data_IF_743655177297
#
_entry.id   IF_743655177297
#
_cell.length_a   1.000
_cell.length_b   1.000
_cell.length_c   1.000
_cell.angle_alpha   90.00
_cell.angle_beta   90.00
_cell.angle_gamma   90.00
#
_symmetry.space_group_name_H-M   'P 1'
#
loop_
_entity.id
_entity.type
_entity.pdbx_description
1 polymer ?
#
# COMPACT_ATOMS: atom_id res chain seq x y z
N UNK A 1 -7.18 -4.70 0.07
CA UNK A 1 -5.94 -4.73 1.55
C UNK A 1 -5.26 -5.59 1.46
N UNK A 2 -4.12 -6.05 1.02
CA UNK A 2 -3.44 -6.94 0.55
C UNK A 2 -2.98 -7.89 2.16
N UNK A 3 -3.25 -8.05 2.75
CA UNK A 3 -2.43 -7.84 4.24
C UNK A 3 -2.49 -9.41 4.20
N UNK A 4 -3.25 -10.30 4.57
CA UNK A 4 -3.35 -11.37 4.97
C UNK A 4 -2.21 -12.41 4.15
N UNK A 5 -2.07 -12.02 2.70
CA UNK A 5 -0.82 -12.75 1.91
C UNK A 5 0.11 -12.44 2.08
N UNK A 6 0.35 -11.22 2.67
CA UNK A 6 2.04 -10.56 3.05
C UNK A 6 2.23 -11.52 4.52
N UNK A 7 1.39 -11.54 4.92
CA UNK A 7 1.77 -12.26 6.84
C UNK A 7 1.88 -13.87 6.53
N UNK A 8 1.05 -14.41 5.55
CA UNK A 8 1.68 -16.16 5.05
C UNK A 8 2.50 -16.05 4.52
N UNK A 9 2.77 -15.21 4.18
CA UNK A 9 4.39 -14.92 2.97
C UNK A 9 5.68 -14.99 4.00
N UNK A 10 5.50 -13.87 5.36
CA UNK A 10 6.17 -14.25 6.11
C UNK A 10 6.33 -14.91 6.99
N UNK A 11 5.30 -15.80 7.30
CA UNK A 11 5.32 -16.76 7.67
C UNK A 11 6.38 -18.17 6.80
N UNK A 12 6.09 -18.18 5.70
CA UNK A 12 6.89 -18.54 4.71
C UNK A 12 8.53 -18.75 4.64
N UNK A 13 8.51 -17.27 4.95
CA UNK A 13 10.03 -16.93 5.43
C UNK A 13 10.61 -17.45 7.14
N UNK A 14 10.06 -17.14 7.28
CA UNK A 14 10.62 -17.81 9.21
C UNK A 14 10.65 -19.49 8.74
N UNK A 15 9.72 -20.52 8.61
CA UNK A 15 10.20 -21.42 7.57
C UNK A 15 11.48 -22.24 7.30
N UNK A 16 11.26 -21.01 5.96
CA UNK A 16 12.80 -21.53 4.83
C UNK A 16 13.51 -21.26 6.23
N UNK A 17 13.92 -19.45 6.97
CA UNK A 17 15.11 -19.61 7.63
C UNK A 17 15.43 -20.52 8.52
N UNK A 18 13.86 -21.40 9.42
CA UNK A 18 14.32 -22.31 10.53
C UNK A 18 15.23 -23.71 9.64
N UNK A 19 14.55 -23.59 8.35
CA UNK A 19 15.83 -25.37 7.77
C UNK A 19 17.03 -24.39 7.25
N UNK A 20 17.36 -23.27 7.06
CA UNK A 20 18.69 -22.91 6.93
C UNK A 20 19.64 -23.17 7.85
N UNK A 21 18.96 -22.66 9.52
CA UNK A 21 19.90 -22.85 10.37
C UNK A 21 19.99 -24.29 10.67
N UNK A 22 19.12 -25.20 10.96
CA UNK A 22 19.10 -26.63 11.02
C UNK A 22 20.40 -26.66 10.16
N UNK A 23 20.52 -26.49 8.96
CA UNK A 23 20.91 -26.99 7.32
C UNK A 23 22.83 -26.74 7.96
N UNK A 24 22.58 -25.63 8.76
CA UNK A 24 23.77 -24.72 9.54
C UNK A 24 24.39 -25.25 10.54
N UNK A 25 23.65 -25.98 11.30
CA UNK A 25 23.96 -26.87 12.33
C UNK A 25 23.99 -28.11 11.74
N UNK A 26 23.92 -28.86 10.89
CA UNK A 26 24.15 -30.31 10.96
C UNK A 26 25.90 -30.07 9.61
N UNK A 27 26.16 -29.02 8.74
CA UNK A 27 27.38 -28.68 8.67
C UNK A 27 28.48 -28.44 9.66
N UNK A 28 27.96 -27.65 10.74
CA UNK A 28 28.73 -27.80 12.06
C UNK A 28 29.17 -28.59 12.70
N UNK A 29 28.41 -29.79 12.78
CA UNK A 29 28.34 -30.77 13.73
C UNK A 29 28.89 -31.90 12.19
N UNK A 30 29.03 -31.89 10.79
CA UNK A 30 30.15 -32.74 10.47
C UNK A 30 31.32 -32.11 10.04
N UNK A 31 31.89 -31.01 10.69
CA UNK A 31 33.06 -30.31 11.12
C UNK A 31 33.62 -29.65 9.22
N UNK A 32 32.28 -29.24 8.91
CA UNK A 32 32.49 -28.34 7.24
C UNK A 32 32.76 -27.10 7.60
N UNK A 33 32.15 -26.22 8.70
CA UNK A 33 32.50 -24.93 8.97
C UNK A 33 33.17 -24.99 10.11
N UNK A 34 33.84 -23.85 10.43
CA UNK A 34 34.60 -23.48 11.45
C UNK A 34 33.14 -23.09 12.90
N UNK A 35 33.65 -22.90 13.89
CA UNK A 35 32.71 -22.38 15.23
C UNK A 35 32.22 -20.65 14.52
N UNK A 36 33.67 -20.15 14.52
CA UNK A 36 33.52 -18.88 13.80
C UNK A 36 32.31 -18.24 12.79
N UNK A 37 32.34 -19.06 12.24
CA UNK A 37 31.50 -19.17 10.75
C UNK A 37 30.25 -19.58 11.10
N UNK A 38 30.21 -20.38 11.61
CA UNK A 38 28.22 -21.17 12.72
C UNK A 38 27.78 -20.09 13.62
N UNK A 39 28.72 -19.12 14.23
CA UNK A 39 28.41 -18.06 15.05
C UNK A 39 28.10 -17.20 14.55
N UNK A 40 29.15 -16.60 13.39
CA UNK A 40 28.38 -14.85 12.97
C UNK A 40 26.87 -15.35 12.50
N UNK A 41 26.88 -16.67 11.17
CA UNK A 41 25.99 -16.99 10.28
C UNK A 41 24.66 -17.11 11.35
N UNK A 42 24.64 -17.74 12.46
CA UNK A 42 23.38 -18.32 13.26
C UNK A 42 23.39 -16.33 13.76
N UNK A 43 23.75 -15.37 14.45
CA UNK A 43 23.60 -14.24 14.26
C UNK A 43 22.57 -13.32 13.42
N UNK A 44 23.21 -13.81 12.47
CA UNK A 44 22.63 -13.10 11.05
C UNK A 44 21.15 -13.78 10.90
N UNK A 45 20.98 -14.74 10.97
CA UNK A 45 19.80 -15.52 11.21
C UNK A 45 19.06 -14.97 12.63
N UNK A 46 19.54 -14.84 13.23
CA UNK A 46 18.52 -14.08 14.38
C UNK A 46 17.98 -12.27 14.44
N UNK A 47 18.94 -11.85 13.70
CA UNK A 47 19.01 -10.48 13.07
C UNK A 47 17.71 -10.80 12.08
N UNK A 48 17.51 -11.58 11.37
CA UNK A 48 16.30 -11.12 10.47
C UNK A 48 15.28 -12.17 10.73
N UNK A 49 15.56 -13.23 11.46
CA UNK A 49 14.08 -13.85 12.24
C UNK A 49 13.34 -12.70 13.32
N UNK A 50 14.29 -11.96 13.48
CA UNK A 50 13.74 -10.46 14.53
C UNK A 50 13.10 -9.45 13.61
N UNK A 51 13.51 -9.12 12.52
CA UNK A 51 12.87 -7.85 11.54
C UNK A 51 11.92 -8.85 11.10
N UNK A 52 11.78 -10.16 10.56
CA UNK A 52 10.84 -10.82 10.22
C UNK A 52 9.11 -10.27 11.07
N UNK A 53 10.05 -10.86 12.51
CA UNK A 53 8.61 -10.91 13.56
C UNK A 53 8.19 -9.37 13.42
N UNK A 54 9.08 -8.35 14.22
CA UNK A 54 8.85 -7.22 13.91
C UNK A 54 7.76 -6.57 12.71
N UNK A 55 8.36 -6.92 11.25
CA UNK A 55 6.99 -6.93 10.69
C UNK A 55 5.85 -7.61 10.26
N UNK A 56 5.93 -8.77 10.71
CA UNK A 56 4.54 -9.38 10.65
C UNK A 56 3.82 -8.84 12.13
N UNK A 57 4.29 -8.35 13.32
CA UNK A 57 3.59 -7.81 14.32
C UNK A 57 3.15 -6.11 13.49
N UNK A 58 3.83 -5.84 13.13
CA UNK A 58 3.52 -4.64 12.38
C UNK A 58 2.35 -4.26 11.72
N UNK A 59 2.23 -5.88 10.71
CA UNK A 59 1.37 -5.55 9.69
C UNK A 59 -0.10 -5.70 10.27
N UNK A 60 0.15 -6.53 11.27
CA UNK A 60 -0.99 -7.20 12.00
C UNK A 60 -1.44 -6.11 12.80
N UNK A 61 -1.00 -5.45 13.81
CA UNK A 61 -1.48 -4.11 14.37
C UNK A 61 -2.28 -2.85 13.74
N UNK A 62 -1.93 -2.86 12.48
CA UNK A 62 -2.03 -2.58 11.25
C UNK A 62 -3.53 -2.52 10.59
N UNK A 63 -3.61 -4.02 10.39
CA UNK A 63 -4.65 -5.11 10.08
C UNK A 63 -5.87 -4.75 10.90
N UNK A 64 -5.67 -4.78 12.30
CA UNK A 64 -6.20 -4.37 13.31
C UNK A 64 -7.14 -3.02 13.59
N UNK A 65 -6.20 -2.08 13.10
CA UNK A 65 -6.50 -0.88 13.47
C UNK A 65 -7.58 -0.54 12.45
N UNK A 66 -7.23 -0.76 10.97
CA UNK A 66 -7.94 -0.40 10.08
C UNK A 66 -9.32 -1.41 10.11
N UNK A 67 -9.00 -2.30 10.74
CA UNK A 67 -10.48 -3.06 11.26
C UNK A 67 -11.37 -2.30 12.03
N UNK A 68 -11.00 -1.83 13.06
CA UNK A 68 -11.54 -1.15 13.89
C UNK A 68 -12.19 0.35 13.48
N UNK A 69 -11.59 1.11 12.64
CA UNK A 69 -11.87 2.53 11.95
C UNK A 69 -12.95 2.21 11.25
N UNK A 70 -12.78 1.21 10.69
CA UNK A 70 -14.08 0.43 9.68
C UNK A 70 -15.24 0.11 10.41
N UNK A 71 -15.58 -0.65 11.45
CA UNK A 71 -15.98 -0.81 12.21
C UNK A 71 -17.08 0.26 12.86
N UNK A 72 -16.54 1.49 13.06
CA UNK A 72 -16.68 2.52 13.61
C UNK A 72 -17.42 3.33 12.45
N UNK A 73 -16.73 3.42 11.56
CA UNK A 73 -17.41 3.96 10.15
C UNK A 73 -18.71 3.46 9.75
N UNK A 74 -18.72 1.78 10.14
CA UNK A 74 -20.19 1.14 9.90
C UNK A 74 -21.28 1.73 10.60
N UNK A 75 -20.56 2.11 12.13
CA UNK A 75 -21.51 2.87 12.89
C UNK A 75 -22.18 3.68 13.12
N UNK A 76 -21.42 4.69 12.58
CA UNK A 76 -21.50 5.95 12.34
C UNK A 76 -22.49 6.24 10.86
N UNK A 77 -22.21 5.15 10.41
CA UNK A 77 -23.22 5.09 9.22
C UNK A 77 -24.54 4.54 9.38
N UNK A 78 -24.59 3.33 10.11
CA UNK A 78 -26.12 3.05 10.45
C UNK A 78 -26.79 3.61 11.76
N UNK A 79 -26.06 4.97 12.26
CA UNK A 79 -26.51 5.73 13.18
C UNK A 79 -27.20 6.96 12.36
N UNK A 80 -26.50 7.28 11.39
CA UNK A 80 -27.20 8.50 10.47
C UNK A 80 -28.36 7.61 9.50
N UNK A 81 -28.31 6.54 8.99
CA UNK A 81 -29.46 5.77 8.42
C UNK A 81 -30.88 6.11 9.54
N UNK A 82 -30.53 5.49 10.81
CA UNK A 82 -31.72 6.00 12.04
C UNK A 82 -32.06 7.28 12.04
N UNK A 83 -30.88 8.73 12.10
CA UNK A 83 -31.65 9.57 12.51
C UNK A 83 -31.87 10.08 11.19
N UNK A 84 -31.83 9.89 10.32
CA UNK A 84 -32.67 10.34 8.58
C UNK A 84 -33.92 9.80 9.03
N UNK A 85 -34.18 8.58 8.96
CA UNK A 85 -35.43 7.99 9.64
C UNK A 85 -36.48 8.47 10.64
N UNK A 86 -35.60 8.98 11.70
CA UNK A 86 -36.31 9.68 12.99
C UNK A 86 -36.96 11.41 12.14
N UNK A 87 -36.13 11.75 11.54
CA UNK A 87 -36.24 13.45 10.66
C UNK A 87 -37.60 13.05 9.68
N UNK A 88 -37.20 12.21 8.77
CA UNK A 88 -38.49 12.35 8.24
C UNK A 88 -39.73 11.55 8.75
N UNK A 89 -39.53 10.68 10.07
CA UNK A 89 -41.13 10.63 10.37
C UNK A 89 -41.59 11.85 11.28
N UNK A 90 -40.49 13.00 11.97
CA UNK A 90 -40.97 14.24 12.54
C UNK A 90 -41.50 15.33 11.42
N UNK A 91 -41.84 14.65 10.03
CA UNK A 91 -41.67 15.40 9.25
C UNK A 91 -40.68 16.63 9.11
N UNK A 92 -39.53 16.68 9.46
CA UNK A 92 -38.25 17.50 9.44
C UNK A 92 -37.56 17.61 8.14
N UNK A 93 -37.82 16.27 8.00
CA UNK A 93 -37.33 15.88 6.31
C UNK A 93 -38.32 15.48 5.58
N UNK A 94 -38.26 15.69 4.14
CA UNK A 94 -39.25 14.94 3.24
C UNK A 94 -38.57 13.76 2.53
N UNK A 95 -39.67 12.70 1.84
CA UNK A 95 -39.54 11.73 1.66
C UNK A 95 -38.09 11.20 0.34
N UNK A 96 -38.44 12.41 -0.89
CA UNK A 96 -37.42 12.54 -1.26
C UNK A 96 -36.08 12.59 -1.29
N UNK A 97 -35.68 13.49 -0.16
CA UNK A 97 -34.25 13.77 0.33
C UNK A 97 -34.03 12.72 1.37
N UNK A 98 -34.99 11.89 2.06
CA UNK A 98 -35.11 11.12 2.88
C UNK A 98 -34.06 9.75 2.14
N UNK A 99 -35.23 9.75 1.04
CA UNK A 99 -34.51 8.50 0.07
C UNK A 99 -33.19 8.48 -0.31
N UNK A 100 -33.12 9.54 -1.43
CA UNK A 100 -31.66 9.81 -2.03
C UNK A 100 -30.54 9.51 -1.17
N UNK A 101 -30.81 10.32 0.04
CA UNK A 101 -29.56 10.11 1.41
C UNK A 101 -29.39 8.79 1.73
N UNK A 102 -30.80 7.99 2.27
CA UNK A 102 -30.64 6.68 2.57
C UNK A 102 -29.82 5.67 1.31
N UNK A 103 -30.39 5.95 0.50
CA UNK A 103 -29.43 5.25 -0.15
C UNK A 103 -28.31 5.56 -0.83
N UNK A 104 -27.76 6.53 -0.92
CA UNK A 104 -26.31 6.78 -0.68
C UNK A 104 -24.96 5.89 0.12
N UNK A 105 -25.87 5.83 1.70
CA UNK A 105 -24.76 5.96 2.70
C UNK A 105 -25.46 4.45 2.84
N UNK A 106 -26.99 3.70 2.28
CA UNK A 106 -27.02 1.80 2.16
C UNK A 106 -25.83 1.75 1.18
N UNK A 107 -25.16 2.15 -0.06
CA UNK A 107 -24.67 1.98 -0.99
C UNK A 107 -23.15 1.87 -0.42
N UNK A 108 -22.70 3.01 0.64
CA UNK A 108 -21.20 2.66 1.34
C UNK A 108 -21.40 1.78 2.12
N UNK A 109 -22.68 1.69 3.55
CA UNK A 109 -22.87 0.32 4.02
C UNK A 109 -22.46 -0.90 3.61
N UNK A 110 -23.25 -0.64 2.74
CA UNK A 110 -22.81 -2.50 1.40
C UNK A 110 -21.52 -2.36 1.09
N UNK A 111 -20.98 -1.57 0.82
CA UNK A 111 -19.85 -1.35 0.09
C UNK A 111 -18.77 -1.66 0.91
N UNK A 112 -18.77 -1.25 2.39
CA UNK A 112 -17.68 -1.45 3.79
C UNK A 112 -18.09 -3.15 4.83
N UNK A 113 -19.73 -3.20 4.36
CA UNK A 113 -19.53 -4.68 4.86
C UNK A 113 -19.22 -6.00 3.78
N UNK A 114 -19.39 -5.72 2.24
CA UNK A 114 -18.91 -6.89 1.53
C UNK A 114 -17.49 -6.93 1.30
N UNK A 115 -16.52 -6.25 1.22
CA UNK A 115 -15.56 -6.45 1.44
C UNK A 115 -15.09 -7.23 2.96
N UNK A 116 -15.95 -8.16 3.63
CA UNK A 116 -15.69 -8.75 4.81
C UNK A 116 -15.94 -10.12 4.06
N UNK A 117 -17.21 -10.36 3.18
CA UNK A 117 -17.70 -11.12 2.49
C UNK A 117 -16.85 -12.02 1.54
N UNK A 118 -16.07 -11.37 0.55
CA UNK A 118 -14.89 -11.77 0.02
C UNK A 118 -13.55 -12.07 -0.01
N UNK A 119 -13.51 -12.57 1.34
CA UNK A 119 -12.26 -12.73 2.44
C UNK A 119 -12.81 -14.32 2.17
N UNK A 120 -13.82 -15.10 2.80
CA UNK A 120 -14.87 -16.22 2.78
C UNK A 120 -14.78 -17.01 1.56
N UNK A 121 -14.69 -16.35 0.37
CA UNK A 121 -14.71 -17.15 -0.81
C UNK A 121 -13.91 -17.51 -1.65
N UNK A 122 -12.82 -16.74 -1.44
CA UNK A 122 -11.08 -17.24 -2.03
C UNK A 122 -10.60 -18.25 -1.37
N UNK A 123 -11.16 -18.57 -0.41
CA UNK A 123 -10.65 -20.21 0.18
C UNK A 123 -10.95 -21.40 -0.66
N UNK A 124 -11.84 -21.14 -1.46
CA UNK A 124 -11.83 -22.07 -2.11
C UNK A 124 -11.36 -22.74 -3.77
N UNK A 125 -11.00 -21.57 -3.87
CA UNK A 125 -10.62 -21.17 -5.60
C UNK A 125 -9.13 -21.39 -5.90
N UNK A 126 -8.12 -21.78 -4.76
CA UNK A 126 -6.93 -21.99 -4.44
C UNK A 126 -6.46 -23.55 -4.81
N UNK A 127 -7.46 -24.29 -4.76
CA UNK A 127 -7.04 -25.72 -4.45
C UNK A 127 -6.44 -26.33 -6.11
N UNK A 128 -6.49 -25.55 -7.26
CA UNK A 128 -6.65 -26.24 -8.48
C UNK A 128 -5.31 -25.50 -9.49
N UNK A 129 -4.68 -24.85 -8.96
CA UNK A 129 -3.00 -24.68 -9.34
C UNK A 129 -1.79 -25.12 -8.83
N UNK A 130 -1.87 -25.87 -8.15
CA UNK A 130 -0.14 -26.47 -8.24
C UNK A 130 -0.53 -27.60 -8.40
N UNK A 131 -0.14 -28.04 -9.26
CA UNK A 131 0.78 -28.85 -10.64
C UNK A 131 1.23 -28.72 -11.98
N UNK A 132 2.31 -28.21 -11.99
CA UNK A 132 3.39 -28.88 -13.38
C UNK A 132 4.46 -28.09 -13.36
N UNK A 133 5.35 -28.01 -12.62
CA UNK A 133 7.35 -28.78 -12.69
C UNK A 133 7.51 -27.79 -13.51
N UNK A 134 8.49 -26.74 -12.68
CA UNK A 134 9.80 -26.70 -13.39
C UNK A 134 10.74 -27.21 -14.49
N UNK A 135 11.03 -26.72 -15.39
CA UNK A 135 12.01 -27.14 -16.19
C UNK A 135 12.78 -26.30 -16.73
N UNK A 136 14.23 -26.47 -16.13
CA UNK A 136 15.34 -25.40 -16.47
C UNK A 136 15.82 -25.72 -17.28
N UNK A 137 16.58 -25.22 -18.83
CA UNK A 137 17.79 -25.24 -19.23
C UNK A 137 19.16 -24.73 -18.87
N UNK A 138 20.16 -24.69 -18.62
CA UNK A 138 21.00 -23.66 -18.65
C UNK A 138 22.23 -24.15 -19.70
N UNK A 139 22.72 -23.00 -20.12
CA UNK A 139 24.06 -22.97 -20.81
C UNK A 139 24.12 -22.72 -22.18
N UNK A 140 24.60 -21.99 -22.71
CA UNK A 140 26.04 -21.86 -23.33
C UNK A 140 26.47 -20.32 -24.18
N UNK A 141 27.57 -20.20 -23.22
CA UNK A 141 28.49 -19.04 -24.27
C UNK A 141 27.96 -17.44 -24.79
N UNK A 142 29.19 -16.56 -23.58
CA UNK A 142 29.92 -15.68 -24.75
C UNK A 142 30.25 -15.73 -25.95
N UNK A 143 29.84 -14.89 -26.65
CA UNK A 143 30.69 -13.74 -27.51
C UNK A 143 30.55 -12.30 -27.85
N UNK A 144 31.46 -11.77 -27.77
CA UNK A 144 31.85 -10.02 -27.54
C UNK A 144 32.12 -10.05 -29.19
N UNK A 145 31.57 -9.22 -30.05
CA UNK A 145 32.29 -8.51 -31.19
C UNK A 145 31.59 -7.04 -31.43
N UNK A 146 32.95 -6.00 -31.50
CA UNK A 146 32.98 -4.96 -31.64
C UNK A 146 32.48 -4.43 -33.16
N UNK A 147 31.67 -3.52 -33.43
CA UNK A 147 31.70 -3.10 -34.93
C UNK A 147 31.31 -1.47 -34.44
N UNK A 148 32.19 -0.45 -34.87
CA UNK A 148 32.55 0.95 -35.09
C UNK A 148 31.32 0.77 -36.41
N UNK A 149 30.98 2.39 -36.54
CA UNK A 149 29.93 2.94 -37.44
C UNK A 149 29.07 4.32 -37.32
N UNK A 150 29.52 5.13 -37.87
CA UNK A 150 29.36 6.43 -37.73
C UNK A 150 28.41 6.75 -39.15
N UNK A 151 27.20 7.47 -38.81
CA UNK A 151 26.90 8.79 -39.50
C UNK A 151 25.34 9.42 -39.34
N UNK A 152 25.37 10.70 -39.27
CA UNK A 152 24.06 11.84 -38.98
C UNK A 152 22.96 11.25 -40.16
N UNK A 153 22.07 12.13 -39.89
CA UNK A 153 20.63 12.48 -41.02
C UNK A 153 19.64 12.16 -39.68
N UNK A 154 18.73 13.41 -39.42
CA UNK A 154 18.16 14.09 -40.00
C UNK A 154 16.21 14.27 -40.07
N UNK A 155 15.46 15.42 -39.94
CA UNK A 155 14.12 15.40 -40.13
C UNK A 155 13.33 14.99 -38.85
N UNK A 156 12.60 15.83 -38.20
CA UNK A 156 11.53 16.26 -38.26
C UNK A 156 10.34 15.35 -38.53
N UNK A 157 9.14 15.18 -37.63
CA UNK A 157 7.79 15.21 -38.13
C UNK A 157 6.58 15.46 -36.63
N UNK A 158 6.24 16.51 -36.85
CA UNK A 158 4.67 16.49 -35.85
C UNK A 158 3.89 15.39 -36.23
N UNK A 159 3.18 14.77 -35.06
CA UNK A 159 1.30 14.94 -35.08
C UNK A 159 1.01 14.86 -34.07
N UNK A 160 0.68 16.07 -33.86
CA UNK A 160 -0.95 16.14 -32.96
C UNK A 160 -1.92 15.38 -32.65
N UNK A 161 -2.71 14.95 -31.73
CA UNK A 161 -4.15 15.09 -31.82
C UNK A 161 -4.45 13.85 -30.76
N UNK A 162 -5.60 14.92 -29.93
CA UNK A 162 -6.64 15.71 -30.10
C UNK A 162 -7.03 15.84 -28.16
N UNK A 163 -7.04 17.16 -27.63
CA UNK A 163 -7.65 17.76 -26.40
C UNK A 163 -8.62 17.09 -26.40
N UNK A 164 -9.33 16.53 -24.75
CA UNK A 164 -10.30 16.58 -24.60
C UNK A 164 -10.51 18.07 -23.63
N UNK A 165 -11.40 18.90 -23.88
CA UNK A 165 -12.43 19.82 -23.34
C UNK A 165 -11.48 20.28 -22.30
N UNK A 166 -11.56 21.97 -21.87
CA UNK A 166 -11.61 22.92 -21.11
C UNK A 166 -12.37 22.71 -20.21
N UNK A 167 -12.51 21.95 -18.89
CA UNK A 167 -13.12 22.16 -17.94
C UNK A 167 -11.98 23.03 -17.42
N UNK A 168 -12.51 24.68 -16.50
CA UNK A 168 -11.55 25.18 -15.96
C UNK A 168 -11.08 24.46 -14.70
N UNK A 169 -9.88 23.27 -14.98
CA UNK A 169 -9.18 23.27 -13.53
C UNK A 169 -8.71 23.80 -12.81
N UNK A 170 -9.36 24.63 -11.52
CA UNK A 170 -8.53 25.34 -10.90
C UNK A 170 -7.15 24.52 -10.34
N UNK A 171 -6.07 25.29 -10.97
CA UNK A 171 -4.71 24.19 -11.24
C UNK A 171 -4.47 23.99 -9.21
N UNK A 172 -4.50 22.45 -9.72
CA UNK A 172 -3.88 21.84 -8.06
C UNK A 172 -2.60 22.97 -7.77
N UNK A 173 -2.34 23.83 -6.85
CA UNK A 173 -1.30 24.51 -6.29
C UNK A 173 -1.32 24.48 -5.19
N UNK A 174 -0.13 24.07 -4.64
CA UNK A 174 0.07 24.18 -2.91
C UNK A 174 -1.07 24.82 -2.14
N UNK A 175 -1.39 24.20 -0.75
CA UNK A 175 -2.02 24.88 0.20
C UNK A 175 -1.41 24.54 0.99
N UNK A 176 0.27 25.03 1.40
CA UNK A 176 1.01 24.56 2.70
C UNK A 176 0.29 25.08 3.94
N UNK A 177 -0.32 24.48 4.41
CA UNK A 177 -0.69 25.36 6.02
C UNK A 177 0.04 26.44 7.05
N UNK A 178 1.81 25.99 6.94
CA UNK A 178 1.99 26.86 7.19
C UNK A 178 2.96 27.88 6.32
N UNK A 179 2.09 28.08 5.12
CA UNK A 179 2.87 28.83 4.21
C UNK A 179 1.83 28.71 3.07
N UNK A 180 0.71 29.74 3.63
CA UNK A 180 -0.95 29.93 2.98
C UNK A 180 -0.93 30.34 2.02
N UNK A 181 0.41 31.45 1.07
CA UNK A 181 0.62 32.32 0.27
C UNK A 181 1.53 31.80 -0.83
N UNK A 182 1.95 30.24 -0.75
CA UNK A 182 2.23 29.79 -1.64
C UNK A 182 1.03 29.36 -2.83
N UNK A 183 1.46 29.59 -4.27
CA UNK A 183 0.92 28.99 -5.47
C UNK A 183 1.36 28.44 -6.61
N UNK A 184 2.08 27.63 -5.84
CA UNK A 184 2.86 26.98 -7.03
C UNK A 184 2.87 25.33 -7.14
N UNK A 185 2.41 24.86 -8.62
CA UNK A 185 1.99 23.71 -9.00
C UNK A 185 2.07 22.80 -8.75
N UNK A 186 3.85 22.50 -8.85
CA UNK A 186 4.21 21.07 -8.42
C UNK A 186 4.44 20.78 -6.94
N UNK A 187 3.29 19.87 -7.16
CA UNK A 187 2.90 19.17 -5.85
C UNK A 187 3.37 17.91 -5.73
N UNK A 188 3.98 17.88 -4.79
CA UNK A 188 5.08 16.37 -4.62
C UNK A 188 4.30 15.13 -3.67
N UNK A 189 3.23 16.01 -2.42
CA UNK A 189 2.46 15.02 -1.69
C UNK A 189 0.85 16.01 -1.78
N UNK A 190 0.16 15.26 -0.37
CA UNK A 190 -0.92 15.82 0.04
C UNK A 190 -0.75 15.18 1.35
N UNK A 191 -1.18 16.04 2.78
CA UNK A 191 -1.61 15.69 3.69
C UNK A 191 -2.79 16.26 4.37
N UNK A 192 -3.15 15.57 5.74
CA UNK A 192 -4.72 15.64 5.96
C UNK A 192 -4.33 17.08 7.47
N UNK A 193 -4.76 17.80 6.91
CA UNK A 193 -4.69 19.32 8.17
C UNK A 193 -6.02 20.03 8.38
N UNK A 194 -6.56 19.57 9.36
CA UNK A 194 -7.36 20.31 9.49
C UNK A 194 -8.91 19.61 9.33
N UNK A 195 -8.88 18.04 9.17
CA UNK A 195 -9.87 18.12 8.85
C UNK A 195 -9.92 17.65 7.15
N UNK A 196 -9.06 18.71 6.26
CA UNK A 196 -8.95 18.75 4.80
C UNK A 196 -7.72 18.00 4.41
N UNK A 197 -7.90 17.37 2.96
CA UNK A 197 -6.71 17.06 2.41
C UNK A 197 -6.07 18.21 1.61
N UNK A 198 -4.93 18.68 2.02
CA UNK A 198 -4.16 19.54 1.53
C UNK A 198 -3.07 19.45 0.44
N UNK A 199 -3.09 19.60 -0.89
CA UNK A 199 -1.72 19.11 -1.58
C UNK A 199 -0.34 20.45 -1.02
N UNK A 200 0.60 20.07 -1.11
CA UNK A 200 1.98 20.53 -0.56
C UNK A 200 2.99 20.45 -1.92
N UNK A 201 3.52 21.47 -2.20
CA UNK A 201 4.85 21.48 -3.26
C UNK A 201 5.98 21.05 -2.82
N UNK A 202 6.67 20.67 -3.83
CA UNK A 202 8.35 20.44 -3.49
C UNK A 202 8.89 20.91 -2.72
N UNK A 203 8.85 22.00 -3.02
CA UNK A 203 10.00 23.10 -2.15
C UNK A 203 9.18 23.32 -0.96
N UNK A 204 8.08 23.44 -0.66
CA UNK A 204 7.37 23.18 0.90
C UNK A 204 7.87 22.32 1.58
N UNK A 205 7.28 21.27 1.07
CA UNK A 205 8.27 19.65 1.73
C UNK A 205 9.73 19.27 1.53
N UNK A 206 10.33 19.95 1.10
CA UNK A 206 11.58 20.10 1.52
C UNK A 206 12.09 20.93 2.68
N UNK A 207 11.74 22.15 2.76
CA UNK A 207 11.72 23.15 3.76
C UNK A 207 10.99 22.31 5.24
N UNK A 208 9.98 21.46 5.16
CA UNK A 208 9.31 21.12 6.15
C UNK A 208 10.02 19.64 6.60
N UNK A 209 10.68 18.77 5.75
CA UNK A 209 11.29 17.75 6.01
C UNK A 209 12.71 18.14 6.30
N UNK A 210 13.39 18.93 6.37
CA UNK A 210 14.87 19.79 7.05
C UNK A 210 14.60 20.26 8.17
N UNK A 211 13.05 20.16 8.89
CA UNK A 211 12.53 20.92 10.43
C UNK A 211 12.22 19.79 10.93
N UNK A 212 13.05 19.34 12.80
CA UNK A 212 12.64 18.91 13.50
C UNK A 212 10.87 19.06 14.29
N UNK A 213 9.77 19.32 13.29
CA UNK A 213 8.55 19.02 13.76
C UNK A 213 7.52 18.06 14.10
N UNK A 214 7.57 17.75 15.08
CA UNK A 214 6.62 16.57 15.61
C UNK A 214 5.24 17.13 15.59
N UNK A 215 4.13 15.51 15.03
CA UNK A 215 2.96 16.00 14.72
C UNK A 215 2.01 15.76 15.55
N UNK A 216 2.76 15.97 16.92
CA UNK A 216 1.90 15.58 17.92
C UNK A 216 1.42 16.65 19.02
N UNK A 217 1.89 18.10 18.52
CA UNK A 217 1.54 19.11 19.38
C UNK A 217 0.46 20.40 18.69
N UNK A 218 -0.04 19.69 17.75
CA UNK A 218 -1.70 20.81 16.76
C UNK A 218 -2.64 21.03 17.64
#
# INVERSE_FOLDING_TARGET
>A
MVLPKTVEHLDFELASLKKRRDTLLALFNDGKISSDTAILLSKRFDEVETAINRLKQSLTEEGDFWMQIRLEGIKILESFLIEFRLLNLMGEMNEERWRDLSEAISSGLNALKNESSARSSEKSANQFLNQKNLTYPSKVSVNATKNKGRSKSGRESNNDSPSPSKMESSALHCMNPWKPNCKRTDIELSIYYNGRFVPICHECWKEISEKDMEWSNL
#
